data_IF_269882664278
#
_entry.id   IF_269882664278
#
_cell.length_a   1.000
_cell.length_b   1.000
_cell.length_c   1.000
_cell.angle_alpha   90.00
_cell.angle_beta   90.00
_cell.angle_gamma   90.00
#
_symmetry.space_group_name_H-M   'P 1'
#
loop_
_entity.id
_entity.type
_entity.pdbx_description
1 polymer ?
#
# COMPACT_ATOMS: atom_id res chain seq x y z
N UNK A 1 1.03 -29.59 -0.63
CA UNK A 1 0.41 -28.68 -1.11
C UNK A 1 1.01 -27.25 -1.05
N UNK A 2 1.59 -26.26 -1.63
CA UNK A 2 2.12 -25.27 -1.53
C UNK A 2 0.61 -24.33 -1.41
N UNK A 3 0.50 -23.90 -0.41
CA UNK A 3 -0.48 -22.95 -0.27
C UNK A 3 -0.03 -21.23 -0.12
N UNK A 4 -0.10 -20.58 -1.23
CA UNK A 4 0.71 -19.16 -1.15
C UNK A 4 -0.35 -18.30 -1.34
N UNK A 5 -0.07 -17.20 -0.15
CA UNK A 5 -1.02 -15.87 -0.66
C UNK A 5 -0.53 -14.53 -0.65
N UNK A 6 -1.22 -13.84 -0.96
CA UNK A 6 -0.54 -12.37 -1.19
C UNK A 6 -1.18 -11.44 -0.02
N UNK A 7 -0.59 -10.98 1.14
CA UNK A 7 -1.54 -10.03 1.77
C UNK A 7 -1.69 -8.86 1.35
N UNK A 8 -2.58 -7.96 0.73
CA UNK A 8 -3.39 -6.91 0.38
C UNK A 8 -4.33 -6.27 1.66
N UNK A 9 -3.22 -5.09 1.59
CA UNK A 9 -3.70 -3.88 2.53
C UNK A 9 -3.47 -2.73 2.22
N UNK A 10 -3.36 -2.44 0.76
CA UNK A 10 -3.13 -1.20 0.42
C UNK A 10 -3.82 -1.21 -1.18
N UNK A 11 -2.62 -0.58 -2.33
CA UNK A 11 -3.41 -0.57 -4.02
C UNK A 11 -3.78 -2.11 -4.69
N UNK A 12 -2.94 -3.13 -3.70
CA UNK A 12 -2.85 -4.39 -4.30
C UNK A 12 -4.15 -5.02 -4.21
N UNK A 13 -5.01 -4.59 -3.47
CA UNK A 13 -6.81 -4.92 -2.97
C UNK A 13 -7.60 -4.09 -4.30
N UNK A 14 -7.33 -3.10 -4.84
CA UNK A 14 -8.06 -2.87 -5.69
C UNK A 14 -7.44 -3.56 -7.49
N UNK A 15 -5.74 -3.29 -7.47
CA UNK A 15 -5.08 -3.50 -8.46
C UNK A 15 -4.00 -3.86 -8.44
N UNK A 16 -4.43 -5.88 -8.46
CA UNK A 16 -2.77 -6.68 -7.94
C UNK A 16 -2.07 -6.50 -9.43
N UNK A 17 -2.29 -6.05 -10.31
CA UNK A 17 -1.57 -5.80 -11.32
C UNK A 17 -1.75 -6.99 -12.63
N UNK A 18 -0.97 -6.92 -13.52
CA UNK A 18 -1.12 -7.55 -14.63
C UNK A 18 -0.65 -9.15 -14.71
N UNK A 19 0.46 -9.09 -13.53
CA UNK A 19 1.02 -10.94 -13.29
C UNK A 19 0.37 -11.35 -12.37
N UNK A 20 0.08 -10.60 -11.20
CA UNK A 20 -0.67 -11.16 -9.89
C UNK A 20 -1.88 -11.54 -10.24
N UNK A 21 -2.69 -10.68 -10.51
CA UNK A 21 -4.04 -10.59 -11.06
C UNK A 21 -4.72 -12.25 -11.87
N UNK A 22 -3.92 -13.12 -12.73
CA UNK A 22 -3.99 -14.34 -13.11
C UNK A 22 -3.76 -15.27 -12.80
N UNK A 23 -3.25 -14.92 -11.79
CA UNK A 23 -2.78 -15.87 -10.76
C UNK A 23 -3.42 -15.88 -9.42
N UNK A 24 -4.64 -15.47 -9.48
CA UNK A 24 -5.61 -15.49 -7.91
C UNK A 24 -6.37 -16.31 -8.32
N UNK A 25 -6.61 -17.16 -7.82
CA UNK A 25 -7.17 -18.61 -7.42
C UNK A 25 -8.42 -18.40 -6.69
N UNK A 26 -8.25 -17.35 -5.44
CA UNK A 26 -9.42 -16.78 -4.24
C UNK A 26 -8.72 -15.60 -3.90
N UNK A 27 -9.69 -15.41 -3.06
CA UNK A 27 -9.58 -14.15 -2.28
C UNK A 27 -10.97 -14.48 -0.57
N UNK A 28 -9.34 -13.95 0.32
CA UNK A 28 -10.04 -14.56 1.53
C UNK A 28 -10.35 -12.66 2.24
N UNK A 29 -10.59 -12.35 3.17
CA UNK A 29 -11.30 -11.16 3.76
C UNK A 29 -10.72 -11.36 5.36
N UNK A 30 -9.54 -10.80 5.19
CA UNK A 30 -8.71 -10.56 6.99
C UNK A 30 -8.49 -9.63 7.22
N UNK A 31 -7.99 -9.47 8.86
CA UNK A 31 -7.33 -7.92 9.50
C UNK A 31 -5.70 -8.42 8.66
N UNK A 32 -4.79 -7.22 8.64
CA UNK A 32 -3.60 -7.78 8.53
C UNK A 32 -2.88 -7.61 10.26
N UNK A 33 -2.11 -8.91 10.22
CA UNK A 33 -1.61 -9.30 11.49
C UNK A 33 -0.39 -9.02 12.43
N UNK A 34 -0.51 -7.40 11.83
CA UNK A 34 0.60 -6.52 12.46
C UNK A 34 -0.17 -5.18 12.36
N UNK A 35 0.34 -3.89 13.13
CA UNK A 35 0.01 -2.50 12.91
C UNK A 35 -0.01 -1.87 11.56
N UNK A 36 -0.60 -0.91 11.41
CA UNK A 36 -0.16 -0.44 9.80
C UNK A 36 -0.76 1.08 9.88
N UNK A 37 0.42 1.96 9.23
CA UNK A 37 -0.02 2.98 9.60
C UNK A 37 0.34 3.89 8.06
N UNK A 38 -0.08 5.28 8.01
CA UNK A 38 0.67 6.14 6.79
C UNK A 38 2.24 6.43 7.00
N UNK A 39 3.05 5.69 7.48
CA UNK A 39 4.50 5.97 7.35
C UNK A 39 5.59 5.91 6.49
N UNK A 40 4.83 6.24 5.28
CA UNK A 40 6.39 6.23 4.46
C UNK A 40 6.12 6.79 3.38
N UNK A 41 6.50 8.17 2.76
CA UNK A 41 6.52 8.79 1.61
C UNK A 41 6.54 7.80 -0.08
N UNK A 42 6.14 8.30 -0.82
CA UNK A 42 6.06 7.77 -2.27
C UNK A 42 5.79 8.29 -3.14
N UNK A 43 7.27 8.43 -4.11
CA UNK A 43 8.13 9.40 -4.71
C UNK A 43 6.74 9.20 -6.06
N UNK A 44 6.45 7.84 -6.45
CA UNK A 44 5.48 7.29 -7.46
C UNK A 44 4.27 8.33 -7.35
N UNK A 45 3.97 8.44 -5.89
CA UNK A 45 2.72 8.93 -5.90
C UNK A 45 2.99 10.26 -5.31
N UNK A 46 3.87 10.99 -6.15
CA UNK A 46 3.95 12.68 -5.86
C UNK A 46 4.69 12.94 -4.46
N UNK A 47 5.35 12.12 -3.61
CA UNK A 47 5.68 12.49 -2.42
C UNK A 47 4.87 11.87 -1.40
N UNK A 48 3.19 11.88 -1.77
CA UNK A 48 2.67 11.32 -0.95
C UNK A 48 2.58 10.38 -0.05
N UNK A 49 1.92 10.23 1.27
CA UNK A 49 2.24 9.00 1.84
C UNK A 49 1.34 8.17 1.62
N UNK A 50 1.76 6.69 2.37
CA UNK A 50 1.27 5.36 2.10
C UNK A 50 1.39 4.48 3.18
N UNK A 51 0.29 3.73 3.11
CA UNK A 51 0.24 2.70 4.39
C UNK A 51 1.20 1.90 4.15
N UNK A 52 2.18 1.39 5.17
CA UNK A 52 3.49 0.21 5.80
C UNK A 52 2.99 -0.42 7.23
N UNK A 53 3.34 -1.66 7.23
CA UNK A 53 3.98 -2.27 8.55
C UNK A 53 4.23 -1.01 9.53
N UNK A 54 3.43 -0.73 10.18
CA UNK A 54 4.44 0.36 11.62
C UNK A 54 4.08 0.16 12.59
N UNK A 55 4.74 0.19 13.85
CA UNK A 55 4.25 -0.26 15.89
C UNK A 55 3.65 0.84 16.02
N UNK A 56 3.95 2.16 15.42
CA UNK A 56 2.14 3.23 16.08
C UNK A 56 1.14 2.91 15.34
N UNK A 57 0.58 1.87 14.47
CA UNK A 57 -0.47 1.91 13.72
C UNK A 57 -1.26 0.98 14.64
N UNK A 58 -2.15 0.67 13.30
CA UNK A 58 -3.38 -0.39 14.29
C UNK A 58 -3.76 -1.69 12.99
N UNK A 59 -4.02 -2.86 13.29
CA UNK A 59 -4.60 -3.52 12.52
C UNK A 59 -5.86 -2.97 11.71
N UNK A 60 -5.47 -3.35 10.12
CA UNK A 60 -6.39 -2.62 9.29
C UNK A 60 -7.40 -3.92 8.64
N UNK A 61 -8.39 -3.40 7.82
CA UNK A 61 -8.92 -4.80 6.89
C UNK A 61 -7.99 -4.97 5.84
N UNK A 62 -8.25 -6.16 5.13
CA UNK A 62 -6.93 -6.73 4.05
C UNK A 62 -7.39 -7.97 3.86
N UNK A 63 -6.75 -8.21 2.28
CA UNK A 63 -7.28 -9.50 1.47
C UNK A 63 -6.63 -10.05 0.89
N UNK A 64 -5.86 -11.57 1.97
CA UNK A 64 -5.00 -12.67 1.20
C UNK A 64 -5.70 -13.20 0.02
N UNK A 65 -5.05 -12.87 -1.44
CA UNK A 65 -4.67 -12.92 -2.71
C UNK A 65 -4.47 -14.35 -2.66
N UNK A 66 -5.38 -15.42 -2.33
CA UNK A 66 -4.50 -16.78 -2.58
C UNK A 66 -4.32 -17.39 -4.01
N UNK A 67 -2.67 -17.50 -4.03
CA UNK A 67 -2.67 -18.10 -5.54
C UNK A 67 -2.52 -18.98 -6.15
N UNK A 68 -2.91 -19.49 -7.51
CA UNK A 68 -2.65 -20.57 -7.78
C UNK A 68 -2.11 -21.78 -7.42
N UNK A 69 -1.86 -22.90 -7.41
CA UNK A 69 -1.30 -24.34 -6.90
C UNK A 69 0.51 -24.37 -7.14
N UNK A 70 -0.13 -23.86 -8.75
CA UNK A 70 1.26 -23.90 -9.61
C UNK A 70 2.55 -22.95 -9.14
N UNK A 71 1.76 -21.74 -8.98
CA UNK A 71 3.04 -20.92 -8.36
C UNK A 71 3.83 -21.50 -7.32
N UNK A 72 5.34 -21.02 -7.34
CA UNK A 72 6.24 -21.38 -6.53
C UNK A 72 6.59 -20.43 -5.46
N UNK A 73 6.86 -20.51 -4.42
CA UNK A 73 7.53 -19.25 -3.41
C UNK A 73 8.18 -18.67 -4.42
N UNK A 74 9.13 -18.97 -4.65
CA UNK A 74 10.25 -17.84 -5.14
C UNK A 74 9.48 -17.19 -6.60
N UNK A 75 8.62 -17.38 -6.88
CA UNK A 75 8.28 -16.66 -8.20
C UNK A 75 6.92 -15.77 -7.58
N UNK A 76 6.18 -16.39 -6.96
CA UNK A 76 5.47 -15.51 -6.04
C UNK A 76 6.06 -14.24 -4.85
N UNK A 77 7.28 -14.50 -4.75
CA UNK A 77 7.70 -13.14 -4.39
C UNK A 77 8.53 -12.57 -5.04
N UNK A 78 8.86 -13.07 -6.42
CA UNK A 78 9.46 -11.95 -7.47
C UNK A 78 8.16 -11.19 -8.11
N UNK A 79 7.34 -11.74 -8.38
CA UNK A 79 5.49 -11.39 -8.63
C UNK A 79 5.34 -9.92 -7.53
N UNK A 80 5.47 -10.18 -6.48
CA UNK A 80 4.95 -8.92 -5.53
C UNK A 80 6.31 -8.20 -5.66
N UNK A 81 7.05 -8.80 -5.71
CA UNK A 81 8.30 -7.49 -5.75
C UNK A 81 8.40 -6.65 -6.79
N UNK A 82 7.80 -6.99 -8.01
CA UNK A 82 7.80 -6.57 -9.35
C UNK A 82 6.69 -5.61 -9.45
N UNK A 83 5.57 -6.19 -8.80
CA UNK A 83 4.36 -5.14 -8.11
C UNK A 83 4.87 -3.81 -8.36
N UNK A 84 5.73 -4.06 -6.29
CA UNK A 84 5.75 -3.10 -5.73
C UNK A 84 6.66 -1.99 -6.05
N UNK A 85 7.78 -2.58 -6.77
CA UNK A 85 8.90 -1.88 -7.82
C UNK A 85 8.41 -1.24 -8.86
N UNK A 86 7.04 -1.47 -9.44
CA UNK A 86 6.75 -1.15 -10.96
C UNK A 86 8.06 -1.85 -12.10
N UNK A 87 8.10 -2.90 -12.07
CA UNK A 87 9.19 -3.91 -12.67
C UNK A 87 8.23 -4.76 -13.43
N UNK A 88 7.33 -5.10 -13.46
CA UNK A 88 6.18 -6.26 -14.12
C UNK A 88 6.64 -6.25 -15.16
N UNK A 89 6.71 -7.54 -16.31
CA UNK A 89 7.13 -7.57 -17.52
C UNK A 89 8.47 -7.69 -17.47
N UNK A 90 9.52 -7.68 -16.69
CA UNK A 90 10.35 -7.61 -16.91
C UNK A 90 11.44 -8.82 -16.44
N UNK A 91 10.16 -10.34 -15.89
CA UNK A 91 10.92 -11.17 -15.52
C UNK A 91 12.10 -11.47 -14.60
N UNK A 92 12.37 -10.19 -13.88
CA UNK A 92 13.56 -9.82 -13.15
C UNK A 92 12.75 -10.78 -11.71
N UNK A 93 13.73 -12.12 -10.67
CA UNK A 93 13.40 -12.03 -9.39
C UNK A 93 13.82 -11.58 -9.07
N UNK A 94 13.19 -11.70 -7.57
CA UNK A 94 13.36 -10.93 -6.31
C UNK A 94 14.53 -11.17 -5.81
N UNK A 95 15.45 -10.37 -5.23
CA UNK A 95 16.38 -10.41 -4.48
C UNK A 95 16.63 -9.63 -3.19
N UNK A 96 16.95 -9.81 -1.80
CA UNK A 96 16.78 -8.98 -1.11
C UNK A 96 18.12 -8.07 -1.13
N UNK A 97 17.98 -6.93 -1.23
CA UNK A 97 18.97 -6.11 -0.99
C UNK A 97 19.22 -5.01 0.26
N UNK A 98 20.08 -5.00 0.97
CA UNK A 98 20.28 -4.23 2.46
C UNK A 98 20.80 -2.76 1.83
N UNK A 99 19.59 -2.19 1.90
CA UNK A 99 19.12 -0.42 1.47
C UNK A 99 18.24 0.07 2.03
N UNK A 100 17.99 0.95 2.70
CA UNK A 100 17.39 2.09 3.40
C UNK A 100 16.14 1.60 2.56
N UNK A 101 15.48 1.98 1.59
CA UNK A 101 14.40 1.72 0.47
C UNK A 101 14.30 0.63 -0.50
N UNK A 102 14.78 -0.04 0.22
CA UNK A 102 14.62 -1.86 -0.32
C UNK A 102 13.10 -2.18 -0.16
N UNK A 103 12.25 -2.47 -1.02
CA UNK A 103 11.05 -3.57 -0.78
C UNK A 103 11.56 -4.83 -0.14
N UNK A 104 11.02 -5.04 0.83
CA UNK A 104 11.56 -6.41 1.64
C UNK A 104 9.87 -7.18 1.10
N UNK A 105 10.03 -8.38 0.99
CA UNK A 105 9.09 -9.69 0.83
C UNK A 105 9.04 -10.44 2.44
N UNK A 106 8.17 -9.93 2.84
CA UNK A 106 7.65 -10.89 4.13
C UNK A 106 7.44 -12.31 3.72
N UNK A 107 7.43 -13.27 4.94
CA UNK A 107 6.27 -14.35 5.14
C UNK A 107 6.03 -14.60 6.22
N UNK A 108 4.59 -14.74 6.25
CA UNK A 108 3.83 -15.02 7.23
C UNK A 108 3.21 -16.48 7.46
N UNK A 109 4.04 -17.10 7.83
CA UNK A 109 2.96 -18.62 7.65
C UNK A 109 1.98 -19.08 8.54
N UNK A 110 1.33 -19.74 8.28
CA UNK A 110 -0.10 -20.42 9.00
C UNK A 110 -1.05 -19.13 8.48
N UNK A 111 -1.17 -18.26 8.18
CA UNK A 111 -1.98 -16.86 8.46
C UNK A 111 -3.17 -17.51 7.38
N UNK A 112 -4.17 -17.28 8.12
CA UNK A 112 -5.45 -17.79 7.07
C UNK A 112 -5.62 -19.12 6.82
N UNK A 113 -5.16 -19.86 7.43
CA UNK A 113 -4.75 -21.13 7.20
C UNK A 113 -3.75 -21.46 5.40
N UNK A 114 -3.08 -20.51 5.56
CA UNK A 114 -2.35 -20.61 4.40
C UNK A 114 -0.96 -20.85 4.49
N UNK A 115 -0.11 -22.01 4.04
CA UNK A 115 1.33 -21.98 4.41
C UNK A 115 2.02 -20.76 4.24
N UNK A 116 1.84 -19.98 3.17
CA UNK A 116 2.95 -18.71 3.18
C UNK A 116 1.76 -17.41 2.65
N UNK A 117 1.90 -16.40 3.73
CA UNK A 117 1.36 -15.54 3.26
C UNK A 117 2.76 -14.28 3.44
N UNK A 118 2.81 -13.62 1.69
CA UNK A 118 3.70 -12.81 1.67
C UNK A 118 3.12 -11.70 1.69
N UNK A 119 3.92 -10.44 2.42
CA UNK A 119 3.24 -9.11 2.10
C UNK A 119 4.52 -7.89 1.99
N UNK A 120 4.55 -6.85 1.83
CA UNK A 120 5.42 -5.89 1.45
C UNK A 120 5.98 -5.71 2.45
N UNK A 121 7.12 -4.85 2.74
CA UNK A 121 8.04 -4.54 4.13
C UNK A 121 8.70 -3.27 3.49
N UNK A 122 9.44 -2.19 4.27
CA UNK A 122 10.56 -1.47 4.04
C UNK A 122 11.24 -1.82 4.97
N UNK A 123 12.79 -1.06 6.00
CA UNK A 123 13.72 -0.70 6.64
C UNK A 123 12.84 0.30 7.23
N UNK A 124 12.95 0.37 8.48
CA UNK A 124 12.50 1.43 9.77
C UNK A 124 12.87 2.54 8.83
N UNK A 125 14.63 3.00 8.53
CA UNK A 125 14.94 3.67 8.18
C UNK A 125 14.39 4.59 7.03
N UNK A 126 13.69 3.77 6.25
CA UNK A 126 12.24 4.35 4.96
C UNK A 126 11.11 4.73 5.73
N UNK A 127 10.44 4.50 6.74
CA UNK A 127 9.95 5.22 7.43
C UNK A 127 9.66 6.23 7.93
N UNK A 128 8.18 6.84 8.16
CA UNK A 128 8.22 8.09 9.41
C UNK A 128 8.07 7.46 10.38
N UNK A 129 9.07 8.17 11.37
CA UNK A 129 9.20 7.23 12.67
C UNK A 129 8.07 7.78 13.07
N UNK A 130 7.38 9.36 13.25
CA UNK A 130 5.92 9.64 13.84
C UNK A 130 5.43 10.44 12.67
N UNK A 131 4.62 9.72 12.14
CA UNK A 131 3.38 10.10 11.21
C UNK A 131 2.43 11.21 11.88
N UNK A 132 2.61 12.38 11.37
CA UNK A 132 2.00 13.33 11.88
C UNK A 132 0.59 13.92 10.68
N UNK A 133 -0.42 13.93 11.00
CA UNK A 133 -1.63 13.90 10.05
C UNK A 133 -1.29 14.82 9.55
N UNK A 134 -1.02 16.23 9.88
CA UNK A 134 -0.66 17.67 9.03
C UNK A 134 0.57 17.69 7.73
N UNK A 135 1.31 17.36 8.79
CA UNK A 135 2.52 16.72 7.56
C UNK A 135 2.28 15.77 6.08
N UNK A 136 1.30 14.83 6.45
CA UNK A 136 0.58 13.80 5.62
C UNK A 136 -0.20 14.68 4.63
N UNK A 137 -1.23 15.36 5.04
CA UNK A 137 -1.99 15.95 4.85
C UNK A 137 -1.03 17.26 3.51
N UNK A 138 -0.34 17.89 4.05
CA UNK A 138 0.38 18.96 3.13
C UNK A 138 1.14 18.31 1.79
N UNK A 139 1.59 16.95 2.36
CA UNK A 139 2.14 16.02 1.31
C UNK A 139 1.17 15.61 0.32
N UNK A 140 0.11 15.27 1.07
CA UNK A 140 -1.23 14.61 0.05
C UNK A 140 -1.11 15.77 -1.15
N UNK A 141 -1.88 16.45 -0.50
CA UNK A 141 -1.76 18.01 -1.50
C UNK A 141 -1.36 18.46 -2.50
N UNK A 142 0.41 18.24 -1.88
CA UNK A 142 1.40 18.98 -3.04
C UNK A 142 1.59 18.00 -3.81
N UNK A 143 1.00 16.35 -3.53
CA UNK A 143 1.11 15.25 -4.39
C UNK A 143 0.92 15.30 -5.67
N UNK A 144 -0.56 16.31 -5.80
CA UNK A 144 -1.64 16.33 -6.80
C UNK A 144 -0.96 16.90 -7.88
N UNK A 145 -0.05 17.96 -8.06
CA UNK A 145 0.87 18.66 -9.02
C UNK A 145 1.82 17.96 -9.68
N UNK A 146 2.17 17.02 -8.82
CA UNK A 146 3.60 15.65 -9.46
C UNK A 146 3.23 14.22 -9.25
N UNK A 147 2.48 14.16 -9.28
CA UNK A 147 1.89 12.46 -9.74
C UNK A 147 1.21 12.32 -10.55
N UNK A 148 0.96 11.44 -11.41
CA UNK A 148 0.17 10.97 -12.56
C UNK A 148 -1.06 11.00 -12.38
N UNK A 149 -2.35 10.78 -13.08
CA UNK A 149 -3.56 11.06 -12.79
C UNK A 149 -3.95 10.20 -12.04
N UNK A 150 -4.43 10.44 -11.04
CA UNK A 150 -5.14 9.07 -9.87
C UNK A 150 -4.04 8.47 -9.45
N UNK A 151 -3.05 8.79 -9.63
CA UNK A 151 -2.03 8.42 -8.54
C UNK A 151 -1.54 9.01 -7.29
N UNK A 152 -1.85 10.39 -7.53
CA UNK A 152 -1.63 11.36 -6.25
C UNK A 152 -2.44 10.72 -4.68
N UNK A 153 -1.56 11.41 -3.89
CA UNK A 153 -1.81 11.07 -2.02
C UNK A 153 -3.55 10.99 -1.85
N UNK A 154 -4.29 12.14 -2.51
CA UNK A 154 -6.14 12.56 -1.90
C UNK A 154 -6.80 11.12 -2.60
N UNK A 155 -6.31 10.97 -3.62
CA UNK A 155 -6.86 9.42 -4.76
C UNK A 155 -6.48 8.07 -3.69
N UNK A 156 -5.40 8.13 -3.19
CA UNK A 156 -5.05 7.35 -2.94
C UNK A 156 -5.64 6.71 -1.76
N UNK A 157 -5.73 7.90 -0.97
CA UNK A 157 -6.67 7.70 0.32
C UNK A 157 -7.79 7.34 0.11
N UNK A 158 -8.29 8.14 -0.68
CA UNK A 158 -10.09 7.87 -1.29
C UNK A 158 -9.67 6.21 -1.70
N UNK A 159 -9.66 5.65 -2.26
CA UNK A 159 -9.15 4.33 -2.88
C UNK A 159 -9.07 2.96 -1.39
N UNK A 160 -8.36 3.78 -0.13
CA UNK A 160 -8.24 2.81 0.82
C UNK A 160 -9.59 2.75 1.58
N UNK A 161 -9.74 4.41 1.89
CA UNK A 161 -11.40 4.11 2.00
C UNK A 161 -12.49 3.50 2.05
N UNK A 162 -12.54 3.39 0.22
CA UNK A 162 -13.82 3.04 -0.25
C UNK A 162 -13.21 1.08 0.14
N UNK A 163 -11.98 0.51 0.08
CA UNK A 163 -11.51 -1.11 0.62
C UNK A 163 -11.79 -0.95 2.02
N UNK A 164 -12.56 0.05 2.66
CA UNK A 164 -12.32 -0.28 4.16
C UNK A 164 -11.17 -0.11 5.00
N UNK A 165 -9.80 0.34 4.80
CA UNK A 165 -8.44 0.34 5.20
C UNK A 165 -8.22 1.50 5.59
N UNK A 166 -8.71 1.20 7.33
CA UNK A 166 -8.65 2.59 7.93
C UNK A 166 -7.38 2.33 9.06
N UNK A 167 -6.43 3.11 9.03
CA UNK A 167 -5.78 3.39 10.08
C UNK A 167 -5.88 4.11 11.37
N UNK A 168 -5.05 4.06 12.43
CA UNK A 168 -5.46 5.16 13.48
C UNK A 168 -5.03 6.58 12.97
N UNK A 169 -4.78 7.24 11.97
CA UNK A 169 -4.69 8.37 11.75
C UNK A 169 -5.65 8.91 10.71
N UNK A 170 -6.21 7.59 9.82
CA UNK A 170 -7.07 8.21 8.79
C UNK A 170 -7.99 9.20 8.91
N UNK A 171 -8.97 9.63 9.84
CA UNK A 171 -10.16 10.50 10.62
C UNK A 171 -9.04 11.93 10.74
N UNK A 172 -7.87 11.82 11.11
CA UNK A 172 -7.20 12.98 11.24
C UNK A 172 -6.52 13.49 10.10
N UNK A 173 -6.17 12.84 9.57
CA UNK A 173 -5.62 12.59 8.20
C UNK A 173 -6.91 13.13 7.13
N UNK A 174 -7.75 12.60 6.86
CA UNK A 174 -9.00 13.48 5.93
C UNK A 174 -9.22 14.79 6.78
N UNK A 175 -9.74 14.98 7.96
CA UNK A 175 -9.71 16.37 9.15
C UNK A 175 -8.78 17.49 8.46
N UNK A 176 -7.30 17.11 8.36
CA UNK A 176 -6.05 17.47 8.12
C UNK A 176 -6.21 18.00 6.61
N UNK A 177 -6.64 17.09 5.82
CA UNK A 177 -6.47 17.30 4.51
C UNK A 177 -7.56 18.70 4.00
N UNK A 178 -8.58 18.40 4.20
CA UNK A 178 -9.96 19.03 4.43
C UNK A 178 -9.57 20.75 5.35
N UNK A 179 -8.89 20.45 6.38
CA UNK A 179 -8.54 21.93 6.84
C UNK A 179 -7.73 22.78 5.67
N UNK A 180 -6.43 21.82 5.31
CA UNK A 180 -5.53 22.44 4.07
C UNK A 180 -6.09 23.11 3.25
N UNK A 181 -7.04 22.49 2.62
CA UNK A 181 -7.61 22.90 1.28
C UNK A 181 -8.85 24.06 1.37
N UNK A 182 -9.40 23.49 2.35
CA UNK A 182 -10.89 24.32 2.93
C UNK A 182 -11.61 23.82 2.02
N UNK A 183 -11.82 22.41 1.36
CA UNK A 183 -12.60 21.52 1.11
C UNK A 183 -13.77 20.84 2.12
N UNK A 184 -14.88 20.85 1.43
CA UNK A 184 -15.94 20.10 2.39
C UNK A 184 -15.77 18.29 2.37
N UNK A 185 -14.82 17.67 0.84
CA UNK A 185 -14.57 16.44 0.61
C UNK A 185 -13.19 16.56 0.60
N UNK A 186 -13.28 15.12 -0.04
CA UNK A 186 -12.12 14.60 -0.47
C UNK A 186 -11.60 14.68 -1.63
N UNK A 187 -12.72 14.35 -2.73
CA UNK A 187 -12.75 14.89 -4.38
C UNK A 187 -12.73 15.70 -4.35
N UNK A 188 -13.27 17.05 -3.79
CA UNK A 188 -13.54 18.78 -3.74
C UNK A 188 -11.99 19.11 -3.35
N UNK A 189 -11.35 18.22 -2.63
CA UNK A 189 -9.64 19.28 -2.05
C UNK A 189 -9.13 18.44 -3.21
N UNK A 190 -9.49 17.41 -3.57
CA UNK A 190 -8.35 16.99 -4.74
C UNK A 190 -8.69 17.78 -6.12
N UNK A 191 -9.92 18.46 -6.14
CA UNK A 191 -10.11 19.23 -7.36
C UNK A 191 -9.28 20.69 -7.22
N UNK A 192 -9.45 21.17 -6.11
CA UNK A 192 -9.06 22.69 -5.80
C UNK A 192 -7.51 22.33 -5.94
N UNK A 193 -7.09 21.62 -5.36
CA UNK A 193 -5.49 21.05 -5.11
C UNK A 193 -5.04 21.17 -6.79
N UNK A 194 -5.73 20.14 -7.62
CA UNK A 194 -5.49 20.39 -9.08
C UNK A 194 -5.63 21.58 -10.06
N UNK A 195 -6.28 22.55 -9.48
CA UNK A 195 -7.04 23.40 -10.58
C UNK A 195 -5.60 24.84 -9.75
N UNK A 196 -5.15 24.66 -9.04
CA UNK A 196 -4.17 25.35 -8.79
C UNK A 196 -2.57 24.92 -9.15
N UNK A 197 -2.52 23.69 -10.34
CA UNK A 197 -1.06 23.48 -11.00
C UNK A 197 -1.36 24.23 -12.12
#
# INVERSE_FOLDING_TARGET
MNDIGILAYGSLINDPGIEIEPQIARRISALTPFPVEYARFSQKRGGAPTVVPHPSGSEVTAVVLVLSELVLLDEAKSLLWRRETHQMGTGRAYREVASENAVLIRDQRGFCGINHVLYTDFNMSGKINQPNPRLLAEAAVASVAKASHGSDGISYLLNLIEAGVETALTADYVRSILAVTGAATLEEARNLSAARV
#
